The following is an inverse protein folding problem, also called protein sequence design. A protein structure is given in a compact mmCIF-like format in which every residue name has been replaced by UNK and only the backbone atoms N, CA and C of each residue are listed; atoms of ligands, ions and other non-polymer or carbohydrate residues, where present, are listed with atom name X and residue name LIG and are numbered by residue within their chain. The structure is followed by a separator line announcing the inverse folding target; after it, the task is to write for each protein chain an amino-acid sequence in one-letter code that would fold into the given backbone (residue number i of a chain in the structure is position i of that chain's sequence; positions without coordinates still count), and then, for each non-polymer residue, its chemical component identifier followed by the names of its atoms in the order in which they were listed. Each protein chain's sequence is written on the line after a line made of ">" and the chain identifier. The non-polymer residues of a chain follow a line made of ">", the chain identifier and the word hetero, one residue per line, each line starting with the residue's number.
data_IF_702387403874
#
_entry.id   IF_702387403874
#
_cell.length_a   1.000
_cell.length_b   1.000
_cell.length_c   1.000
_cell.angle_alpha   90.00
_cell.angle_beta   90.00
_cell.angle_gamma   90.00
#
_symmetry.space_group_name_H-M   'P 1'
#
loop_
_entity.id
_entity.type
_entity.pdbx_description
1 polymer ?
#
# COMPACT_ATOMS: atom_id res chain seq x y z
N UNK A 1 24.31 24.49 -10.15
CA UNK A 1 24.51 23.30 -10.25
C UNK A 1 24.01 22.89 -9.55
N UNK A 2 22.61 22.33 -9.26
CA UNK A 2 21.65 21.77 -8.20
C UNK A 2 22.13 20.80 -8.13
N UNK A 3 22.91 20.02 -7.11
CA UNK A 3 23.25 18.68 -6.95
C UNK A 3 22.31 17.63 -6.97
N UNK A 4 22.37 16.47 -7.98
CA UNK A 4 21.17 16.02 -8.49
C UNK A 4 21.02 14.72 -7.58
N UNK A 5 21.71 14.69 -6.60
CA UNK A 5 20.82 13.17 -5.76
C UNK A 5 19.61 13.66 -4.98
N UNK A 6 18.48 13.55 -5.72
CA UNK A 6 17.25 13.15 -4.85
C UNK A 6 17.35 11.54 -4.67
N UNK A 7 17.41 10.64 -3.77
CA UNK A 7 17.53 9.39 -3.87
C UNK A 7 16.16 8.88 -3.58
N UNK A 8 14.91 9.59 -3.77
CA UNK A 8 13.51 9.08 -3.45
C UNK A 8 13.48 8.50 -2.23
N UNK A 9 12.30 8.73 -2.00
CA UNK A 9 11.67 8.58 -0.32
C UNK A 9 11.30 7.42 -0.78
N UNK A 10 11.51 6.47 0.16
CA UNK A 10 11.02 5.47 0.49
C UNK A 10 9.72 5.04 1.70
N UNK A 11 9.05 4.19 0.92
CA UNK A 11 8.16 3.87 2.48
C UNK A 11 7.81 2.00 2.58
N UNK A 12 7.35 2.08 3.42
CA UNK A 12 6.93 0.62 3.80
C UNK A 12 5.83 0.61 5.02
N UNK A 13 4.68 -0.22 4.33
CA UNK A 13 3.16 0.22 4.61
C UNK A 13 2.62 -1.39 5.15
N UNK A 14 1.98 -1.24 6.37
CA UNK A 14 1.38 -2.67 6.69
C UNK A 14 0.00 -2.63 6.53
N UNK A 15 -1.14 -3.51 6.20
CA UNK A 15 -2.35 -3.73 6.28
C UNK A 15 -2.82 -5.69 6.51
N UNK A 16 -3.95 -5.38 7.45
CA UNK A 16 -4.20 -6.79 8.15
C UNK A 16 -4.85 -7.52 6.42
N UNK A 17 -5.30 -8.49 6.42
CA UNK A 17 -6.08 -9.19 4.71
C UNK A 17 -6.68 -10.12 5.69
N UNK A 18 -7.81 -10.34 5.29
CA UNK A 18 -9.32 -11.29 5.71
C UNK A 18 -8.54 -12.66 5.12
N UNK A 19 -9.07 -13.60 5.94
CA UNK A 19 -8.61 -14.65 5.22
C UNK A 19 -9.69 -15.79 4.49
N UNK A 20 -10.56 -15.26 4.44
CA UNK A 20 -11.58 -15.43 3.37
C UNK A 20 -11.21 -14.50 1.75
N UNK A 21 -10.03 -13.90 1.78
CA UNK A 21 -9.64 -12.79 0.56
C UNK A 21 -8.44 -13.40 -0.12
N UNK A 22 -7.74 -14.21 0.90
CA UNK A 22 -6.05 -14.48 0.62
C UNK A 22 -6.12 -14.83 -1.01
N UNK A 23 -6.91 -16.09 -1.12
CA UNK A 23 -6.69 -16.33 -2.61
C UNK A 23 -6.55 -15.62 -3.82
N UNK A 24 -7.80 -14.78 -3.59
CA UNK A 24 -8.42 -13.72 -4.43
C UNK A 24 -7.95 -12.70 -4.46
N UNK A 25 -7.02 -12.65 -3.56
CA UNK A 25 -6.32 -11.00 -3.24
C UNK A 25 -4.71 -11.13 -4.09
N UNK A 26 -4.44 -12.94 -3.61
CA UNK A 26 -3.25 -13.08 -4.73
C UNK A 26 -3.94 -13.20 -5.95
N UNK A 27 -4.41 -13.89 -6.64
CA UNK A 27 -5.33 -13.96 -7.69
C UNK A 27 -5.05 -12.98 -8.76
N UNK A 28 -5.51 -11.56 -8.46
CA UNK A 28 -6.57 -9.87 -8.61
C UNK A 28 -4.96 -9.32 -8.90
N UNK A 29 -3.49 -9.77 -7.59
CA UNK A 29 -2.46 -8.87 -8.11
C UNK A 29 -1.74 -9.48 -8.86
N UNK A 30 -1.93 -10.92 -8.94
CA UNK A 30 -1.19 -11.26 -10.32
C UNK A 30 -1.51 -10.58 -11.80
N UNK A 31 -2.60 -10.01 -11.87
CA UNK A 31 -3.39 -9.45 -12.91
C UNK A 31 -3.61 -8.43 -12.50
N UNK A 32 -3.01 -7.27 -12.08
CA UNK A 32 -3.61 -5.88 -11.90
C UNK A 32 -3.71 -5.26 -13.09
N UNK A 33 -4.83 -4.05 -13.13
CA UNK A 33 -5.05 -3.54 -14.07
C UNK A 33 -4.15 -2.74 -15.27
N UNK A 34 -3.99 -2.84 -16.08
CA UNK A 34 -3.06 -1.99 -16.59
C UNK A 34 -3.04 -0.22 -16.22
N UNK A 35 -4.39 0.07 -16.72
CA UNK A 35 -4.60 1.21 -15.84
C UNK A 35 -4.10 1.99 -14.32
N UNK A 36 -4.54 0.79 -13.64
CA UNK A 36 -3.61 0.93 -12.27
C UNK A 36 -2.02 1.28 -12.11
N UNK A 37 -1.82 0.65 -13.10
CA UNK A 37 0.02 0.48 -12.97
C UNK A 37 0.37 1.70 -13.79
N UNK A 38 -0.30 1.94 -14.88
CA UNK A 38 -0.49 3.10 -15.17
C UNK A 38 -0.50 4.67 -14.28
N UNK A 39 -1.20 4.57 -13.72
CA UNK A 39 -1.42 5.36 -12.30
C UNK A 39 -0.46 5.57 -11.75
N UNK A 40 0.60 4.28 -11.27
CA UNK A 40 1.54 4.06 -10.04
C UNK A 40 2.45 4.85 -10.88
N UNK A 41 2.89 4.75 -12.26
CA UNK A 41 4.11 5.47 -12.95
C UNK A 41 3.82 6.32 -13.24
N UNK A 42 2.69 7.34 -13.51
CA UNK A 42 2.31 9.08 -13.24
C UNK A 42 2.32 9.57 -12.08
N UNK A 43 1.82 9.03 -10.69
CA UNK A 43 2.48 8.97 -9.65
C UNK A 43 3.86 8.96 -9.21
N UNK A 44 4.91 8.44 -9.73
CA UNK A 44 6.53 8.74 -9.86
C UNK A 44 6.53 7.28 -8.66
N UNK A 45 5.57 6.65 -8.59
CA UNK A 45 5.98 5.31 -7.61
C UNK A 45 6.55 3.93 -8.65
N UNK A 46 7.91 3.72 -7.88
CA UNK A 46 8.65 2.85 -8.88
C UNK A 46 9.09 1.75 -7.44
N UNK A 47 9.53 0.51 -8.16
CA UNK A 47 10.00 -0.60 -6.89
C UNK A 47 8.90 -0.75 -6.23
N UNK A 48 7.84 -0.97 -6.33
CA UNK A 48 6.56 -1.45 -5.22
C UNK A 48 6.87 -2.79 -5.71
N UNK A 49 6.38 -3.39 -4.57
CA UNK A 49 6.32 -4.98 -3.86
C UNK A 49 5.12 -4.87 -2.86
N UNK A 50 4.35 -6.10 -2.91
CA UNK A 50 3.65 -6.48 -1.75
C UNK A 50 3.86 -7.92 -1.18
N UNK A 51 4.43 -8.09 0.25
CA UNK A 51 4.63 -9.56 0.84
C UNK A 51 3.78 -9.54 1.66
N UNK A 52 3.43 -11.03 1.44
CA UNK A 52 2.55 -11.41 2.84
C UNK A 52 3.32 -11.99 3.64
N UNK A 53 3.34 -11.64 5.34
CA UNK A 53 3.57 -12.68 6.29
C UNK A 53 2.01 -13.00 6.85
N UNK A 54 1.99 -14.30 6.38
CA UNK A 54 1.07 -15.30 7.20
C UNK A 54 0.33 -15.14 8.63
N UNK A 55 -0.65 -15.22 9.04
CA UNK A 55 -1.44 -15.08 10.32
C UNK A 55 -0.10 -15.08 11.23
N UNK A 56 0.22 -14.23 11.94
CA UNK A 56 0.84 -14.44 13.23
C UNK A 56 0.63 -14.88 14.41
N UNK A 57 1.33 -15.63 15.36
CA UNK A 57 1.18 -16.30 16.42
C UNK A 57 0.44 -15.60 17.70
N UNK A 58 0.73 -14.02 17.00
CA UNK A 58 0.02 -12.56 18.27
C UNK A 58 -0.95 -12.26 17.64
N UNK A 59 -1.52 -11.24 18.71
CA UNK A 59 -2.69 -10.50 18.27
C UNK A 59 -2.50 -9.40 17.72
N UNK A 60 -3.52 -9.20 16.71
CA UNK A 60 -3.19 -7.50 16.18
C UNK A 60 -3.48 -6.69 16.56
N UNK A 61 -3.20 -6.01 17.29
CA UNK A 61 -3.58 -4.26 17.61
C UNK A 61 -4.41 -3.89 17.42
N UNK A 62 -5.52 -3.48 18.27
CA UNK A 62 -6.74 -2.77 17.86
C UNK A 62 -7.33 -4.01 16.94
N UNK A 63 -7.75 -4.89 16.54
CA UNK A 63 -8.30 -6.19 15.85
C UNK A 63 -8.58 -7.45 16.77
N UNK A 64 -8.82 -7.48 18.14
CA UNK A 64 -9.21 -8.85 19.03
C UNK A 64 -10.73 -9.18 17.85
N UNK A 65 -10.36 -10.51 17.78
CA UNK A 65 -11.28 -11.52 16.61
C UNK A 65 -11.60 -10.93 15.60
N UNK A 66 -10.15 -10.79 14.79
CA UNK A 66 -10.40 -10.89 13.09
C UNK A 66 -9.98 -12.09 12.84
N UNK A 67 -10.36 -12.42 11.89
CA UNK A 67 -10.01 -14.30 11.16
C UNK A 67 -8.87 -13.78 10.18
N UNK A 68 -7.69 -13.75 9.77
CA UNK A 68 -6.26 -12.88 9.52
C UNK A 68 -6.00 -13.91 8.36
N UNK A 69 -5.68 -13.61 7.07
CA UNK A 69 -4.59 -14.63 6.46
C UNK A 69 -3.21 -14.72 6.36
N UNK A 70 -3.12 -12.92 7.39
CA UNK A 70 -1.79 -12.29 7.53
C UNK A 70 -1.99 -10.87 7.60
N UNK A 71 -1.02 -10.57 7.51
CA UNK A 71 -0.10 -9.01 7.46
C UNK A 71 0.23 -9.28 5.78
N UNK A 72 -0.01 -7.90 5.23
CA UNK A 72 0.23 -7.60 3.87
C UNK A 72 1.12 -6.20 3.86
N UNK A 73 2.57 -6.49 3.43
CA UNK A 73 3.70 -5.61 4.04
C UNK A 73 3.94 -5.00 2.61
N UNK A 74 3.31 -3.71 1.63
CA UNK A 74 3.76 -2.94 0.87
C UNK A 74 5.43 -1.92 1.06
N UNK A 75 6.03 -2.20 -0.08
CA UNK A 75 7.33 -1.67 -0.01
C UNK A 75 7.19 -0.68 -1.37
N UNK A 76 7.64 0.53 -1.50
CA UNK A 76 7.85 1.02 -2.47
C UNK A 76 8.60 2.36 -2.84
N UNK A 77 9.55 3.32 -3.49
CA UNK A 77 10.00 3.83 -4.03
C UNK A 77 9.01 5.35 -4.59
N UNK A 78 9.58 6.20 -3.93
CA UNK A 78 8.86 7.48 -4.45
C UNK A 78 9.78 8.13 -5.22
N UNK A 79 9.68 8.43 -6.26
CA UNK A 79 11.09 9.64 -7.01
C UNK A 79 10.80 10.46 -7.98
N UNK A 80 9.31 11.29 -7.45
CA UNK A 80 8.29 12.23 -7.77
C UNK A 80 9.47 13.08 -6.72
N UNK A 81 8.94 14.89 -7.15
CA UNK A 81 9.25 15.76 -6.53
C UNK A 81 8.43 16.63 -5.64
N UNK A 82 7.11 16.31 -5.96
CA UNK A 82 5.48 16.87 -5.11
C UNK A 82 4.68 15.60 -4.58
N UNK A 83 5.25 15.01 -3.46
CA UNK A 83 4.09 14.27 -3.10
C UNK A 83 2.44 14.51 -3.04
N UNK A 84 2.57 15.57 -2.46
CA UNK A 84 1.27 16.06 -2.48
C UNK A 84 0.16 16.03 -3.68
N UNK A 85 1.25 16.67 -4.18
CA UNK A 85 0.40 16.28 -6.04
C UNK A 85 0.27 15.04 -6.47
N UNK A 86 1.18 14.46 -6.59
CA UNK A 86 1.31 13.04 -7.26
C UNK A 86 0.69 11.94 -6.81
N UNK A 87 -0.18 12.08 -5.13
CA UNK A 87 -0.89 11.63 -4.25
C UNK A 87 -2.40 11.42 -5.06
N UNK A 88 -2.39 13.06 -5.33
CA UNK A 88 -3.96 13.35 -6.19
C UNK A 88 -3.93 13.20 -7.61
N UNK A 89 -3.46 12.59 -8.20
CA UNK A 89 -3.16 11.90 -9.28
C UNK A 89 -3.85 10.49 -9.07
N UNK A 90 -3.50 9.88 -8.27
CA UNK A 90 -3.62 8.31 -7.78
C UNK A 90 -5.36 8.51 -7.29
N UNK A 91 -5.32 9.45 -6.14
CA UNK A 91 -6.68 9.70 -5.40
C UNK A 91 -7.64 10.06 -7.00
N UNK A 92 -7.50 10.99 -7.85
CA UNK A 92 -8.06 11.44 -8.99
C UNK A 92 -8.89 10.26 -9.73
N UNK A 93 -8.08 9.40 -10.01
CA UNK A 93 -8.09 8.20 -11.16
C UNK A 93 -9.61 7.17 -10.90
N UNK A 94 -9.84 7.00 -11.51
CA UNK A 94 -11.62 6.77 -11.92
C UNK A 94 -10.92 4.65 -11.54
N UNK A 95 -9.92 4.25 -12.22
CA UNK A 95 -9.82 2.98 -11.91
C UNK A 95 -8.42 2.22 -10.80
N UNK A 96 -7.93 3.58 -10.27
CA UNK A 96 -7.31 3.34 -8.88
C UNK A 96 -8.70 3.51 -8.44
N UNK A 97 -9.42 4.08 -8.01
CA UNK A 97 -10.26 4.13 -7.28
C UNK A 97 -10.98 2.65 -7.19
N UNK A 98 -11.40 2.55 -8.09
CA UNK A 98 -12.51 1.23 -8.21
C UNK A 98 -11.95 -0.12 -7.71
N UNK A 99 -10.42 0.15 -8.42
CA UNK A 99 -9.45 -1.02 -7.87
C UNK A 99 -9.33 -0.93 -6.20
N UNK A 100 -9.33 0.32 -5.62
CA UNK A 100 -9.44 0.23 -4.24
C UNK A 100 -10.37 -0.19 -3.09
N UNK A 101 -11.75 0.50 -4.10
CA UNK A 101 -13.14 -0.30 -3.50
C UNK A 101 -13.32 -1.94 -3.72
N UNK A 102 -12.12 -2.35 -4.58
CA UNK A 102 -12.47 -3.66 -4.41
C UNK A 102 -11.05 -4.62 -3.36
N UNK A 103 -10.02 -3.64 -3.64
CA UNK A 103 -8.49 -4.57 -2.49
C UNK A 103 -9.13 -4.07 -0.54
N UNK A 104 -9.83 -2.68 -0.61
CA UNK A 104 -10.41 -2.82 1.11
C UNK A 104 -11.09 -3.13 1.50
N UNK A 105 -11.95 -3.58 0.52
CA UNK A 105 -13.07 -4.97 0.57
C UNK A 105 -12.22 -6.49 1.33
N UNK A 106 -11.27 -6.42 0.82
CA UNK A 106 -10.54 -7.67 1.29
C UNK A 106 -9.64 -7.16 2.55
N UNK A 107 -9.26 -6.40 2.80
CA UNK A 107 -8.27 -5.88 3.71
C UNK A 107 -8.98 -5.26 5.12
N UNK A 108 -8.21 -5.38 6.63
CA UNK A 108 -8.69 -4.43 7.28
C UNK A 108 -7.09 -3.42 7.68
N UNK A 109 -8.23 -2.29 8.11
CA UNK A 109 -6.77 -0.93 8.27
C UNK A 109 -5.92 -1.37 9.71
N UNK A 110 -5.01 -0.95 9.76
CA UNK A 110 -4.61 -0.76 11.27
C UNK A 110 -4.44 1.09 11.48
N UNK A 111 -5.06 1.67 11.09
CA UNK A 111 -5.04 3.19 11.23
C UNK A 111 -6.50 3.23 11.34
N UNK A 112 -6.10 4.27 13.16
CA UNK A 112 -7.64 4.31 13.72
C UNK A 112 -8.34 5.61 13.36
N UNK A 113 -9.71 4.67 12.91
CA UNK A 113 -10.40 5.34 11.93
C UNK A 113 -11.04 5.38 10.99
N UNK A 114 -10.01 4.72 10.32
CA UNK A 114 -10.05 4.37 8.72
C UNK A 114 -11.13 3.82 8.01
N UNK A 115 -11.73 4.67 6.62
CA UNK A 115 -13.20 3.98 6.55
C UNK A 115 -12.32 3.10 5.50
N UNK A 116 -11.59 3.41 4.38
CA UNK A 116 -11.02 3.33 3.03
C UNK A 116 -9.82 3.68 2.55
N UNK A 117 -9.19 3.58 1.14
CA UNK A 117 -8.17 4.09 0.91
C UNK A 117 -8.55 5.74 0.22
N UNK A 118 -9.72 5.53 -0.17
CA UNK A 118 -10.34 6.87 -0.89
C UNK A 118 -10.24 7.90 0.05
N UNK A 119 -10.57 7.82 1.25
CA UNK A 119 -11.34 8.55 2.39
C UNK A 119 -9.75 8.78 3.74
N UNK A 120 -8.44 8.71 3.23
CA UNK A 120 -7.78 8.97 4.15
C UNK A 120 -6.66 8.05 4.24
N UNK A 121 -5.51 7.96 5.41
CA UNK A 121 -4.73 6.78 5.03
C UNK A 121 -5.08 5.00 5.84
N UNK A 122 -5.13 4.35 4.82
CA UNK A 122 -5.77 3.07 4.80
C UNK A 122 -4.62 2.01 5.43
N UNK A 123 -3.53 2.46 4.48
CA UNK A 123 -2.45 1.50 5.22
C UNK A 123 -1.57 1.82 6.23
N UNK A 124 -1.11 1.43 7.38
CA UNK A 124 -0.17 1.91 8.60
C UNK A 124 1.18 1.78 7.68
N UNK A 125 1.80 3.32 8.33
CA UNK A 125 3.24 4.11 7.80
C UNK A 125 3.44 3.31 8.54
N UNK A 126 5.10 2.45 8.21
CA UNK A 126 5.93 2.11 8.89
C UNK A 126 7.28 3.03 8.91
N UNK A 127 7.79 2.95 10.28
CA UNK A 127 9.06 4.24 10.63
C UNK A 127 10.57 3.28 9.84
N UNK A 128 11.14 4.17 8.89
CA UNK A 128 12.46 3.68 8.19
C UNK A 128 13.17 3.98 9.93
N UNK A 129 13.91 2.66 10.58
CA UNK A 129 14.62 2.70 11.83
C UNK A 129 16.23 2.69 10.89
N UNK A 130 16.45 2.56 10.03
CA UNK A 130 17.57 1.98 9.80
C UNK A 130 17.47 1.78 8.04
N UNK A 131 18.73 2.34 7.23
CA UNK A 131 19.19 2.29 6.06
C UNK A 131 20.92 2.55 5.76
N UNK A 132 20.70 1.52 4.90
CA UNK A 132 22.16 1.09 4.24
C UNK A 132 22.01 1.98 2.59
N UNK A 133 22.85 2.79 2.08
CA UNK A 133 22.92 2.98 0.83
C UNK A 133 24.35 3.41 0.65
N UNK A 134 24.99 2.64 -0.38
CA UNK A 134 26.52 2.82 -0.82
C UNK A 134 26.76 4.23 -1.63
#
# INVERSE_FOLDING_TARGET
>A
MSDHSYPGQRFCQVVALKTEALEEYKKIHAAVWPAVLDTLRRSHIVDYSIHLLPSPPFAVAGSPNLDLAGLLIATFKYIGSDWENDSKIAAADPETVRWWAITDGMQHSLVEGATGSKDGPWWHQCEEVFRHEK
#
